data_IF_649520051522
#
_entry.id   IF_649520051522
#
_cell.length_a   1.000
_cell.length_b   1.000
_cell.length_c   1.000
_cell.angle_alpha   90.00
_cell.angle_beta   90.00
_cell.angle_gamma   90.00
#
_symmetry.space_group_name_H-M   'P 1'
#
loop_
_entity.id
_entity.type
_entity.pdbx_description
1 polymer ?
#
# COMPACT_ATOMS: atom_id res chain seq x y z
N UNK A 1 39.21 4.98 3.58
CA UNK A 1 37.99 5.26 3.74
C UNK A 1 37.49 3.71 4.85
N UNK A 2 37.37 4.00 6.18
CA UNK A 2 37.43 2.89 6.85
C UNK A 2 35.42 2.41 7.23
N UNK A 3 35.82 0.81 7.64
CA UNK A 3 34.46 0.00 7.33
C UNK A 3 33.11 0.93 8.11
N UNK A 4 33.14 2.43 8.78
CA UNK A 4 32.37 2.50 9.41
C UNK A 4 31.80 3.60 8.30
N UNK A 5 32.37 4.46 7.44
CA UNK A 5 31.96 5.15 6.69
C UNK A 5 30.93 4.45 5.25
N UNK A 6 31.90 2.76 5.11
CA UNK A 6 31.02 2.04 4.12
C UNK A 6 29.81 1.85 4.61
N UNK A 7 29.36 1.34 6.24
CA UNK A 7 28.39 1.23 7.08
C UNK A 7 27.26 2.44 6.99
N UNK A 8 27.92 3.70 7.42
CA UNK A 8 26.93 4.63 7.02
C UNK A 8 25.94 4.82 5.72
N UNK A 9 26.50 4.40 4.57
CA UNK A 9 26.12 4.63 3.33
C UNK A 9 25.39 3.55 2.99
N UNK A 10 25.64 2.50 3.45
CA UNK A 10 25.52 0.95 2.58
C UNK A 10 23.92 1.04 3.54
N UNK A 11 23.86 1.64 4.65
CA UNK A 11 22.79 0.90 5.64
C UNK A 11 21.39 1.77 5.06
N UNK A 12 21.70 2.82 4.93
CA UNK A 12 20.68 3.21 4.10
C UNK A 12 19.93 2.98 3.05
N UNK A 13 21.15 3.06 2.03
CA UNK A 13 20.72 2.48 0.45
C UNK A 13 19.95 1.18 0.56
N UNK A 14 20.68 -0.08 1.30
CA UNK A 14 20.08 -1.05 1.55
C UNK A 14 18.34 -0.70 2.39
N UNK A 15 18.05 -0.12 2.97
CA UNK A 15 17.25 -0.09 3.96
C UNK A 15 15.88 0.63 2.62
N UNK A 16 16.19 2.04 2.10
CA UNK A 16 15.27 2.50 0.97
C UNK A 16 15.07 1.56 -0.35
N UNK A 17 15.99 0.62 -0.96
CA UNK A 17 16.27 -0.22 -2.23
C UNK A 17 15.16 -0.93 -1.41
N UNK A 18 15.51 -2.29 -0.73
CA UNK A 18 14.46 -3.12 -0.59
C UNK A 18 12.83 -2.81 -0.14
N UNK A 19 12.55 -1.11 0.36
CA UNK A 19 11.35 -0.68 0.27
C UNK A 19 10.89 -0.26 -1.27
N UNK A 20 11.91 -0.02 -1.82
CA UNK A 20 11.95 -0.08 -3.75
C UNK A 20 11.48 -1.31 -4.44
N UNK A 21 12.10 -2.08 -4.26
CA UNK A 21 11.81 -3.48 -4.39
C UNK A 21 10.67 -4.14 -4.15
N UNK A 22 9.97 -4.15 -2.95
CA UNK A 22 8.99 -4.20 -2.57
C UNK A 22 7.68 -3.60 -3.36
N UNK A 23 8.05 -2.63 -3.22
CA UNK A 23 6.96 -1.47 -4.03
C UNK A 23 6.86 -1.96 -5.20
N UNK A 24 7.80 -2.23 -6.16
CA UNK A 24 8.06 -2.40 -7.34
C UNK A 24 7.76 -3.86 -7.97
N UNK A 25 7.78 -4.87 -6.65
CA UNK A 25 7.03 -6.26 -7.01
C UNK A 25 5.68 -6.48 -6.47
N UNK A 26 5.34 -5.73 -5.62
CA UNK A 26 3.64 -5.36 -5.95
C UNK A 26 2.79 -4.64 -7.25
N UNK A 27 3.53 -3.95 -7.49
CA UNK A 27 2.94 -3.05 -8.98
C UNK A 27 3.25 -4.05 -10.15
N UNK A 28 4.62 -5.15 -10.45
CA UNK A 28 4.40 -5.72 -11.35
C UNK A 28 3.61 -6.91 -10.98
N UNK A 29 2.97 -7.36 -9.96
CA UNK A 29 2.20 -8.37 -9.84
C UNK A 29 0.34 -7.78 -10.06
N UNK A 30 0.10 -6.58 -9.70
CA UNK A 30 -0.62 -6.04 -10.17
C UNK A 30 -0.84 -5.88 -12.23
N UNK A 31 0.06 -5.29 -12.42
CA UNK A 31 -0.12 -5.82 -13.84
C UNK A 31 0.04 -6.48 -14.47
N UNK A 32 0.75 -7.70 -14.11
CA UNK A 32 0.34 -9.27 -14.75
C UNK A 32 -1.01 -9.87 -14.28
N UNK A 33 -1.34 -9.02 -12.94
CA UNK A 33 -2.95 -9.48 -12.96
C UNK A 33 -3.78 -9.14 -14.14
N UNK A 34 -3.98 -7.96 -14.12
CA UNK A 34 -4.47 -7.04 -15.32
C UNK A 34 -4.46 -7.34 -16.67
N UNK A 35 -3.37 -7.64 -16.73
CA UNK A 35 -2.46 -8.31 -18.49
C UNK A 35 -3.16 -9.57 -18.52
N UNK A 36 -3.42 -10.49 -17.60
CA UNK A 36 -3.78 -11.91 -17.76
C UNK A 36 -5.18 -11.91 -18.01
N UNK A 37 -6.16 -10.63 -17.12
CA UNK A 37 -7.59 -10.47 -17.27
C UNK A 37 -7.85 -9.82 -18.78
N UNK A 38 -7.60 -9.18 -18.61
CA UNK A 38 -7.70 -9.04 -20.25
C UNK A 38 -7.07 -9.78 -21.36
N UNK A 39 -6.14 -10.46 -21.70
CA UNK A 39 -5.97 -11.73 -22.13
C UNK A 39 -6.81 -12.97 -21.99
N UNK A 40 -7.35 -13.12 -20.88
CA UNK A 40 -8.92 -14.12 -20.81
C UNK A 40 -10.22 -13.42 -21.40
N UNK A 41 -10.30 -12.62 -21.53
CA UNK A 41 -11.80 -12.09 -22.15
C UNK A 41 -11.54 -11.61 -23.57
N UNK A 42 -10.08 -11.70 -23.75
CA UNK A 42 -9.66 -11.53 -25.59
C UNK A 42 -9.85 -12.84 -26.47
N UNK A 43 -9.46 -13.58 -25.44
CA UNK A 43 -9.78 -14.70 -25.99
C UNK A 43 -10.97 -16.01 -25.75
N UNK A 44 -11.68 -15.79 -25.19
CA UNK A 44 -12.74 -15.88 -25.21
C UNK A 44 -13.58 -15.09 -26.17
N UNK A 45 -13.76 -13.89 -25.97
CA UNK A 45 -14.11 -13.06 -27.71
C UNK A 45 -14.01 -13.81 -28.72
N UNK A 46 -12.89 -14.26 -28.74
CA UNK A 46 -12.53 -14.66 -29.76
C UNK A 46 -12.87 -16.13 -30.77
N UNK A 47 -12.94 -17.02 -29.13
CA UNK A 47 -13.29 -18.53 -29.39
C UNK A 47 -15.10 -18.57 -29.05
N UNK A 48 -15.88 -17.57 -29.69
CA UNK A 48 -17.18 -17.90 -29.53
C UNK A 48 -17.68 -18.74 -28.11
N UNK A 49 -16.91 -18.63 -27.07
CA UNK A 49 -17.26 -19.07 -25.93
C UNK A 49 -18.54 -18.13 -25.16
N UNK A 50 -19.45 -18.72 -24.66
CA UNK A 50 -20.75 -17.65 -24.25
C UNK A 50 -20.66 -17.10 -23.02
N UNK A 51 -19.18 -16.88 -22.51
CA UNK A 51 -19.12 -15.84 -20.90
C UNK A 51 -20.04 -14.86 -21.20
N UNK A 52 -21.27 -14.78 -20.03
CA UNK A 52 -22.49 -14.04 -20.13
C UNK A 52 -21.64 -12.67 -19.80
N UNK A 53 -22.22 -11.52 -20.10
CA UNK A 53 -21.43 -9.88 -19.68
C UNK A 53 -21.39 -10.02 -17.82
N UNK A 54 -22.62 -10.54 -17.75
CA UNK A 54 -22.74 -10.55 -15.84
C UNK A 54 -21.38 -11.26 -15.72
N UNK A 55 -21.23 -12.80 -15.95
CA UNK A 55 -19.72 -13.50 -15.07
C UNK A 55 -19.00 -12.28 -15.33
N UNK A 56 -18.21 -11.42 -16.67
CA UNK A 56 -17.21 -11.10 -16.99
C UNK A 56 -17.62 -9.64 -16.16
N UNK A 57 -18.13 -8.93 -15.82
CA UNK A 57 -18.28 -7.91 -14.36
C UNK A 57 -18.13 -8.51 -13.30
N UNK A 58 -18.82 -9.48 -12.97
CA UNK A 58 -19.04 -10.27 -11.31
C UNK A 58 -16.98 -10.77 -11.20
N UNK A 59 -16.54 -11.29 -12.01
CA UNK A 59 -14.48 -11.80 -11.97
C UNK A 59 -14.44 -10.31 -11.82
N UNK A 60 -14.41 -9.12 -12.34
CA UNK A 60 -13.79 -8.32 -12.90
C UNK A 60 -13.78 -7.24 -11.38
N UNK A 61 -15.20 -7.19 -10.99
CA UNK A 61 -15.80 -6.52 -9.92
C UNK A 61 -14.73 -7.50 -8.08
N UNK A 62 -14.60 -8.85 -8.41
CA UNK A 62 -13.80 -9.06 -7.76
C UNK A 62 -12.17 -9.23 -7.46
N UNK A 63 -11.74 -8.72 -8.39
CA UNK A 63 -10.67 -8.88 -8.82
C UNK A 63 -10.00 -7.01 -8.54
N UNK A 64 -10.95 -6.46 -9.04
CA UNK A 64 -10.83 -4.60 -9.39
C UNK A 64 -11.53 -3.82 -8.24
N UNK A 65 -12.68 -4.32 -7.02
CA UNK A 65 -13.50 -3.66 -6.45
C UNK A 65 -13.26 -2.65 -5.38
N UNK A 66 -13.53 -1.26 -5.65
CA UNK A 66 -13.23 -0.13 -5.01
C UNK A 66 -13.31 -0.84 -3.19
N UNK A 67 -14.17 -1.76 -3.08
CA UNK A 67 -14.16 -2.31 -1.50
C UNK A 67 -12.63 -2.82 -0.50
N UNK A 68 -11.80 -2.66 -1.87
CA UNK A 68 -10.39 -3.22 -1.41
C UNK A 68 -9.18 -1.99 -0.79
N UNK A 69 -9.95 -0.88 -1.18
CA UNK A 69 -9.15 0.58 -0.62
C UNK A 69 -9.82 0.78 0.79
N UNK A 70 -11.20 0.52 0.77
CA UNK A 70 -11.24 0.98 2.58
C UNK A 70 -10.80 -0.16 3.47
N UNK A 71 -10.92 -1.33 3.14
CA UNK A 71 -9.44 -1.94 4.06
C UNK A 71 -8.69 -2.11 4.35
N UNK A 72 -8.08 -1.23 3.04
CA UNK A 72 -6.44 -0.59 2.68
C UNK A 72 -6.09 0.72 3.68
N UNK A 73 -7.66 1.36 3.59
CA UNK A 73 -7.29 2.68 4.16
C UNK A 73 -7.32 2.37 5.98
N UNK A 74 -8.57 1.47 6.59
CA UNK A 74 -8.17 1.06 8.02
C UNK A 74 -7.13 0.83 8.60
N UNK A 75 -6.44 -0.42 7.31
CA UNK A 75 -5.47 -1.16 8.47
C UNK A 75 -4.16 -0.13 8.12
N UNK A 76 -4.05 0.92 7.35
CA UNK A 76 -3.43 2.32 7.37
C UNK A 76 -2.98 2.77 8.48
N UNK A 77 -4.56 3.44 8.43
CA UNK A 77 -4.61 3.86 10.31
C UNK A 77 -4.45 3.00 11.24
N UNK A 78 -4.64 2.12 11.50
CA UNK A 78 -4.25 1.08 12.71
C UNK A 78 -2.72 0.88 12.60
N UNK A 79 -2.57 1.01 11.48
CA UNK A 79 -0.61 0.70 11.68
C UNK A 79 -0.18 2.26 12.48
N UNK A 80 -0.54 3.02 11.38
CA UNK A 80 -0.34 4.52 12.25
C UNK A 80 -0.77 4.67 13.53
N UNK A 81 -1.66 4.33 13.88
CA UNK A 81 -1.94 4.80 15.94
C UNK A 81 -1.48 3.85 16.40
N UNK A 82 -0.81 2.61 15.45
CA UNK A 82 0.24 1.87 16.55
C UNK A 82 1.20 1.97 16.88
N UNK A 83 2.20 2.82 15.85
CA UNK A 83 3.22 3.45 15.84
C UNK A 83 3.01 4.68 16.97
N UNK A 84 2.33 5.56 17.06
CA UNK A 84 2.30 6.76 17.79
C UNK A 84 1.63 6.05 19.24
N UNK A 85 1.05 5.30 19.36
CA UNK A 85 1.00 4.55 20.89
C UNK A 85 2.50 4.02 21.42
N UNK A 86 2.90 3.25 20.45
CA UNK A 86 4.35 2.23 21.03
C UNK A 86 5.10 4.15 21.15
N UNK A 87 5.27 4.83 20.62
CA UNK A 87 6.27 5.91 20.71
C UNK A 87 5.48 6.64 22.04
N UNK A 88 4.26 6.81 22.36
CA UNK A 88 4.20 7.68 23.25
C UNK A 88 4.12 6.33 24.70
N UNK A 89 4.28 5.12 24.53
CA UNK A 89 4.42 4.21 25.71
C UNK A 89 5.70 3.97 25.89
N UNK A 90 6.70 4.27 25.18
CA UNK A 90 7.93 3.54 25.37
C UNK A 90 8.73 4.51 25.77
N UNK A 91 8.44 5.98 26.09
CA UNK A 91 9.41 6.95 26.61
C UNK A 91 10.40 6.81 26.12
N UNK A 92 11.40 7.53 25.26
CA UNK A 92 13.15 7.04 24.73
C UNK A 92 13.33 8.33 25.16
N UNK A 93 14.99 8.03 25.81
CA UNK A 93 15.98 9.15 26.14
C UNK A 93 15.82 10.28 25.37
N UNK A 94 15.50 11.69 25.60
CA UNK A 94 15.88 12.79 25.10
C UNK A 94 17.59 12.71 24.78
N UNK A 95 17.74 12.95 23.45
CA UNK A 95 19.29 13.19 23.22
C UNK A 95 19.60 13.54 21.65
N UNK A 96 19.11 15.07 21.80
CA UNK A 96 19.23 16.08 20.93
C UNK A 96 18.24 16.80 20.37
N UNK A 97 18.73 16.86 19.05
CA UNK A 97 17.33 18.01 17.99
C UNK A 97 16.22 17.42 17.28
N UNK A 98 16.75 15.79 17.19
CA UNK A 98 15.44 14.85 17.40
C UNK A 98 15.68 13.53 17.51
N UNK A 99 14.43 13.66 18.73
CA UNK A 99 14.21 12.15 19.67
C UNK A 99 13.71 11.65 18.46
N UNK A 100 14.27 9.89 19.45
CA UNK A 100 13.43 9.03 18.39
C UNK A 100 12.08 8.54 18.52
N UNK A 101 11.13 9.23 19.48
CA UNK A 101 9.62 9.74 19.87
C UNK A 101 9.10 10.76 18.64
N UNK A 102 9.99 12.09 18.12
CA UNK A 102 9.92 12.54 17.17
C UNK A 102 9.76 12.11 15.89
N UNK A 103 11.42 11.17 15.46
CA UNK A 103 10.98 10.51 14.42
C UNK A 103 10.53 9.52 14.16
N UNK A 104 9.40 8.41 15.27
CA UNK A 104 8.64 7.46 15.13
C UNK A 104 7.12 8.26 14.69
N UNK A 105 6.76 9.27 15.19
CA UNK A 105 5.59 10.21 15.16
C UNK A 105 5.80 10.54 13.87
N UNK A 106 6.47 11.57 12.98
CA UNK A 106 6.81 11.77 11.81
C UNK A 106 6.81 10.22 10.78
N UNK A 107 7.13 8.98 11.18
CA UNK A 107 7.09 7.75 10.57
C UNK A 107 5.59 7.48 10.67
N UNK A 108 5.05 7.86 11.51
CA UNK A 108 3.66 7.29 11.52
C UNK A 108 2.71 8.35 10.88
N UNK A 109 3.13 9.34 10.77
CA UNK A 109 2.03 10.45 9.33
C UNK A 109 1.62 9.80 8.42
N UNK A 110 3.18 9.32 7.73
CA UNK A 110 2.87 8.79 6.01
C UNK A 110 1.64 7.83 6.19
N UNK A 111 1.57 6.37 6.78
CA UNK A 111 0.24 5.20 6.91
C UNK A 111 -1.07 6.51 7.58
N UNK A 112 -0.76 7.21 8.21
CA UNK A 112 -2.09 7.90 8.57
C UNK A 112 -2.50 8.54 7.75
N UNK A 113 -2.00 9.53 7.02
CA UNK A 113 -2.41 10.50 5.95
C UNK A 113 -2.47 9.63 4.85
N UNK A 114 -2.51 8.44 4.41
CA UNK A 114 -2.37 7.22 3.12
C UNK A 114 -3.78 6.70 3.45
N UNK A 115 -3.86 6.35 5.09
CA UNK A 115 -5.04 5.44 5.65
C UNK A 115 -6.41 6.44 5.40
N UNK A 116 -6.31 7.86 6.19
CA UNK A 116 -7.54 8.92 5.17
C UNK A 116 -8.01 9.22 3.93
N UNK A 117 -7.14 8.93 3.08
CA UNK A 117 -6.62 9.33 1.67
C UNK A 117 -7.69 7.82 1.14
N UNK A 118 -7.39 6.57 1.63
CA UNK A 118 -8.16 5.65 0.95
C UNK A 118 -9.55 5.87 1.75
N UNK A 119 -9.75 6.33 3.21
CA UNK A 119 -11.19 6.13 3.38
C UNK A 119 -11.69 7.32 2.88
N UNK A 120 -11.40 8.40 2.37
CA UNK A 120 -12.31 9.66 1.71
C UNK A 120 -12.37 8.91 -0.11
N UNK A 121 -11.54 7.91 -0.57
CA UNK A 121 -11.73 7.60 -2.10
C UNK A 121 -12.76 6.76 -2.14
N UNK A 122 -12.93 5.43 -0.28
CA UNK A 122 -13.75 5.01 -0.37
C UNK A 122 -15.09 5.48 -0.40
N UNK A 123 -15.17 6.79 0.23
CA UNK A 123 -16.61 7.42 0.46
C UNK A 123 -16.67 8.30 -0.85
N UNK A 124 -16.32 8.76 -1.22
CA UNK A 124 -16.08 9.00 -2.92
C UNK A 124 -17.26 8.30 -3.73
N UNK A 125 -16.53 6.90 -4.01
CA UNK A 125 -17.15 5.95 -4.61
C UNK A 125 -18.23 5.14 -4.37
N UNK A 126 -18.33 5.28 -3.46
CA UNK A 126 -20.33 5.33 -2.76
C UNK A 126 -20.90 6.04 -3.00
N UNK A 127 -20.61 7.48 -3.12
CA UNK A 127 -21.17 8.17 -3.54
C UNK A 127 -21.82 8.50 -4.96
N UNK A 128 -20.82 7.41 -5.40
CA UNK A 128 -21.06 7.43 -6.88
C UNK A 128 -21.79 6.61 -7.90
N UNK A 129 -21.84 5.40 -6.54
CA UNK A 129 -22.67 4.12 -6.74
C UNK A 129 -24.54 4.16 -6.41
N UNK A 130 -24.44 5.48 -5.72
CA UNK A 130 -25.90 5.86 -5.35
C UNK A 130 -26.65 6.81 -7.03
#
# INVERSE_FOLDING_TARGET
MNGQEWAEILVPLISFSAGVAVLALLLLYKYKKKQLFLQMVERTLHQQAPLQPETIREVANHFFSANRDLRKGIFLLVLALAILAFSALADFRQNGNLDLNDALNGIAMLPGMLGLAFLLLARLDRQRSR
#
